data_IF_884456346368
#
_entry.id   IF_884456346368
#
_cell.length_a   1.000
_cell.length_b   1.000
_cell.length_c   1.000
_cell.angle_alpha   90.00
_cell.angle_beta   90.00
_cell.angle_gamma   90.00
#
_symmetry.space_group_name_H-M   'P 1'
#
loop_
_entity.id
_entity.type
_entity.pdbx_description
1 polymer ?
#
# COMPACT_ATOMS: atom_id res chain seq x y z
N UNK A 1 1.39 5.40 -10.46
CA UNK A 1 2.23 5.27 -9.33
C UNK A 1 2.16 4.69 -8.86
N UNK A 2 3.31 3.74 -8.00
CA UNK A 2 3.53 3.10 -6.99
C UNK A 2 2.93 3.20 -5.67
N UNK A 3 2.60 2.25 -4.85
CA UNK A 3 2.48 2.90 -3.41
C UNK A 3 3.50 2.90 -2.90
N UNK A 4 4.72 2.47 -3.19
CA UNK A 4 6.07 2.22 -2.87
C UNK A 4 6.35 3.89 -2.57
N UNK A 5 5.95 4.66 -3.51
CA UNK A 5 6.51 6.54 -4.08
C UNK A 5 5.31 7.45 -3.36
N UNK A 6 4.58 7.01 -2.76
CA UNK A 6 3.57 7.72 -2.14
C UNK A 6 4.19 8.44 -0.82
N UNK A 7 4.23 9.73 -0.60
CA UNK A 7 4.71 10.28 0.25
C UNK A 7 3.92 10.07 1.74
N UNK A 8 4.62 10.03 3.30
CA UNK A 8 4.07 9.25 4.09
C UNK A 8 3.17 10.59 4.32
N UNK A 9 2.10 10.02 4.88
CA UNK A 9 0.60 11.39 5.40
C UNK A 9 0.00 11.29 3.86
N UNK A 10 0.11 11.14 2.75
CA UNK A 10 -0.65 11.47 1.44
C UNK A 10 -1.65 10.58 1.07
N UNK A 11 -2.74 10.95 0.62
CA UNK A 11 -4.16 9.81 0.31
C UNK A 11 -3.58 9.57 -0.79
N UNK A 12 -3.70 7.42 -0.93
CA UNK A 12 -3.75 6.94 -2.29
C UNK A 12 -4.80 6.35 -2.70
N UNK A 13 -5.09 6.53 -4.04
CA UNK A 13 -6.78 5.26 -4.14
C UNK A 13 -5.73 4.18 -4.96
N UNK A 14 -5.98 2.88 -4.82
CA UNK A 14 -5.76 1.70 -5.24
C UNK A 14 -6.11 1.62 -6.69
N UNK A 15 -5.26 1.06 -7.86
CA UNK A 15 -5.52 1.04 -9.07
C UNK A 15 -5.73 0.00 -9.42
N UNK A 16 -4.73 -1.19 -8.88
CA UNK A 16 -4.10 -2.41 -9.46
C UNK A 16 -3.19 -3.04 -8.37
N UNK A 17 -3.29 -4.18 -8.15
CA UNK A 17 -2.66 -5.14 -7.13
C UNK A 17 -2.18 -6.18 -8.34
N UNK A 18 -0.72 -6.23 -8.10
CA UNK A 18 -0.15 -7.11 -8.87
C UNK A 18 1.20 -7.84 -8.26
N UNK A 19 2.00 -8.54 -8.93
CA UNK A 19 3.11 -9.66 -7.54
C UNK A 19 2.63 -11.06 -7.31
N UNK A 20 3.03 -11.59 -6.56
CA UNK A 20 3.31 -12.88 -6.33
C UNK A 20 1.46 -13.07 -5.70
N UNK A 21 0.23 -14.10 -6.41
CA UNK A 21 -0.93 -14.20 -6.19
C UNK A 21 -1.01 -14.91 -4.81
N UNK A 22 -0.45 -15.24 -4.21
CA UNK A 22 -0.27 -15.24 -2.32
C UNK A 22 -0.53 -14.10 -2.03
N UNK A 23 0.60 -13.09 -2.06
CA UNK A 23 0.72 -11.87 -1.62
C UNK A 23 -0.57 -10.98 -2.02
N UNK A 24 -1.31 -10.85 -3.42
CA UNK A 24 -2.32 -10.50 -3.42
C UNK A 24 -4.03 -10.96 -2.98
N UNK A 25 -3.88 -11.52 -2.82
CA UNK A 25 -5.01 -13.00 -2.15
C UNK A 25 -5.03 -12.57 -0.59
N UNK A 26 -3.71 -12.12 -0.48
CA UNK A 26 -3.81 -11.92 1.51
C UNK A 26 -4.00 -10.43 1.57
N UNK A 27 -3.71 -9.35 0.30
CA UNK A 27 -4.00 -8.08 0.55
C UNK A 27 -5.58 -7.74 0.36
N UNK A 28 -5.90 -8.33 -0.32
CA UNK A 28 -7.63 -8.45 -0.67
C UNK A 28 -8.20 -9.21 0.18
N UNK A 29 -8.05 -9.95 1.23
CA UNK A 29 -8.73 -10.52 2.09
C UNK A 29 -8.52 -9.37 3.37
N UNK A 30 -7.53 -8.47 3.45
CA UNK A 30 -7.36 -7.21 4.54
C UNK A 30 -8.25 -6.09 3.94
N UNK A 31 -8.87 -6.05 2.61
CA UNK A 31 -9.89 -5.01 2.17
C UNK A 31 -8.92 -4.27 1.04
N UNK A 32 -7.57 -4.56 0.96
CA UNK A 32 -7.03 -3.92 -0.34
C UNK A 32 -7.48 -3.90 -1.55
N UNK A 33 -8.58 -3.50 -1.76
CA UNK A 33 -9.15 -3.39 -3.31
C UNK A 33 -8.88 -2.48 -4.39
N UNK A 34 -9.44 -2.48 -5.58
CA UNK A 34 -9.27 -1.54 -6.73
C UNK A 34 -10.53 -0.39 -6.10
N UNK A 35 -9.90 0.63 -5.98
CA UNK A 35 -10.78 2.15 -5.01
C UNK A 35 -10.44 2.32 -3.60
N UNK A 36 -9.78 1.54 -3.35
CA UNK A 36 -9.86 1.62 -1.67
C UNK A 36 -8.41 2.64 -1.46
N UNK A 37 -8.72 3.60 -0.30
CA UNK A 37 -7.71 4.20 -0.16
C UNK A 37 -6.62 4.10 1.22
N UNK A 38 -5.64 4.57 0.60
CA UNK A 38 -4.84 3.62 1.73
C UNK A 38 -4.10 4.79 1.61
N UNK A 39 -3.39 5.04 3.20
CA UNK A 39 -2.49 6.30 3.64
C UNK A 39 -0.35 5.16 4.31
N UNK A 40 0.26 5.86 3.41
CA UNK A 40 1.37 5.57 4.48
C UNK A 40 1.89 6.29 5.72
N UNK A 41 1.81 5.92 6.77
CA UNK A 41 1.99 6.19 7.95
C UNK A 41 2.88 6.53 8.71
N UNK A 42 3.79 5.46 8.25
CA UNK A 42 5.57 5.48 9.02
C UNK A 42 6.22 4.54 7.94
N UNK A 43 7.68 4.80 8.49
CA UNK A 43 8.69 4.22 7.66
C UNK A 43 9.50 3.53 9.10
N UNK A 44 10.26 2.58 8.54
CA UNK A 44 11.21 1.61 9.48
C UNK A 44 12.32 2.29 9.65
N UNK A 45 13.28 2.76 10.97
CA UNK A 45 14.83 3.41 10.68
C UNK A 45 15.35 2.61 9.07
N UNK A 46 15.10 1.95 8.61
CA UNK A 46 16.37 1.41 7.42
C UNK A 46 15.84 1.89 6.28
N UNK A 47 14.57 2.30 6.38
CA UNK A 47 13.51 2.58 5.30
C UNK A 47 12.50 1.43 4.27
N UNK A 48 12.27 0.54 5.25
CA UNK A 48 11.68 -0.50 4.57
C UNK A 48 11.56 -1.90 6.16
N UNK A 49 10.63 -2.03 6.47
CA UNK A 49 9.35 -1.88 5.51
C UNK A 49 8.42 -0.73 5.69
N UNK A 50 7.08 -0.01 5.14
CA UNK A 50 6.54 1.08 5.81
C UNK A 50 5.63 0.37 5.93
N UNK A 51 4.68 0.96 6.87
CA UNK A 51 3.59 0.90 7.57
C UNK A 51 2.25 1.50 6.63
N UNK A 52 1.40 1.02 6.15
CA UNK A 52 0.45 1.85 5.56
C UNK A 52 -1.35 1.68 6.51
N UNK A 53 -1.78 2.93 6.85
CA UNK A 53 -3.34 3.07 6.78
C UNK A 53 -4.33 2.57 6.06
N UNK A 54 -4.81 1.61 6.03
CA UNK A 54 -5.92 0.85 5.71
C UNK A 54 -7.30 0.89 5.74
N UNK A 55 -8.32 1.86 5.83
CA UNK A 55 -9.71 1.97 6.61
C UNK A 55 -10.01 1.97 7.86
N UNK A 56 -8.46 2.52 8.96
CA UNK A 56 -8.06 2.25 10.17
C UNK A 56 -7.51 1.06 10.53
N UNK A 57 -6.92 0.10 9.89
CA UNK A 57 -6.08 -0.85 10.29
C UNK A 57 -4.73 -0.55 9.83
N UNK A 58 -3.83 -0.75 10.16
CA UNK A 58 -2.43 -0.69 9.72
C UNK A 58 -2.13 -1.91 9.47
N UNK A 59 -1.29 -1.95 8.55
CA UNK A 59 -0.78 -3.16 7.77
C UNK A 59 1.24 -2.74 7.61
N UNK A 60 2.03 -3.37 7.46
CA UNK A 60 3.26 -3.27 7.37
C UNK A 60 3.50 -3.91 5.90
N UNK A 61 3.75 -3.32 4.76
CA UNK A 61 4.31 -4.01 3.78
C UNK A 61 6.15 -3.59 3.36
N UNK A 62 6.44 -4.46 2.49
CA UNK A 62 7.59 -4.36 2.16
C UNK A 62 7.78 -3.46 0.90
N UNK A 63 8.77 -2.78 0.36
CA UNK A 63 8.65 -2.28 -0.87
C UNK A 63 8.66 -2.92 -1.80
N UNK A 64 9.30 -4.27 -1.73
CA UNK A 64 9.53 -4.75 -2.78
C UNK A 64 7.80 -5.50 -3.23
N UNK A 65 7.05 -5.30 -2.45
CA UNK A 65 5.46 -5.97 -2.37
C UNK A 65 4.69 -4.19 -2.94
N UNK A 66 5.12 -3.86 -2.05
CA UNK A 66 4.10 -2.21 -2.31
C UNK A 66 4.74 -1.57 -3.97
N UNK A 67 5.95 -2.10 -4.55
CA UNK A 67 6.17 -1.81 -5.62
C UNK A 67 5.02 -2.40 -7.07
N UNK A 68 4.61 -3.44 -6.37
CA UNK A 68 3.57 -4.01 -7.65
C UNK A 68 1.92 -3.55 -7.57
N UNK A 69 1.62 -2.63 -6.77
CA UNK A 69 0.32 -2.27 -6.26
C UNK A 69 0.59 -0.83 -7.22
N UNK A 70 -0.84 -0.42 -7.92
CA UNK A 70 -0.61 0.55 -8.47
C UNK A 70 -1.76 1.77 -7.79
N UNK A 71 -1.13 2.57 -7.84
CA UNK A 71 -2.21 3.65 -6.99
C UNK A 71 -1.96 5.40 -7.79
N UNK A 72 -3.51 5.93 -7.35
CA UNK A 72 -3.17 7.23 -7.87
C UNK A 72 -3.22 8.05 -6.95
N UNK A 73 -2.41 8.93 -6.60
CA UNK A 73 -2.35 9.49 -5.59
C UNK A 73 -3.84 10.76 -5.71
N UNK A 74 -4.32 11.07 -4.43
CA UNK A 74 -5.73 12.25 -4.84
C UNK A 74 -5.62 13.08 -3.68
N UNK A 75 -4.96 14.26 -4.26
CA UNK A 75 -4.67 15.70 -4.14
C UNK A 75 -5.96 16.26 -3.97
#
# INVERSE_FOLDING_TARGET
MRLCDIDIGKTACVQSLGGKQSIVRRLRDMGMVEGTPVVPVMVSPLGDPRAYDLRGAVIALRRRDAAHIAVQCNE
#
